data_IF_765353073613
#
_entry.id   IF_765353073613
#
_cell.length_a   1.000
_cell.length_b   1.000
_cell.length_c   1.000
_cell.angle_alpha   90.00
_cell.angle_beta   90.00
_cell.angle_gamma   90.00
#
_symmetry.space_group_name_H-M   'P 1'
#
loop_
_entity.id
_entity.type
_entity.pdbx_description
1 polymer ?
#
# COMPACT_ATOMS: atom_id res chain seq x y z
N UNK A 1 -32.30 24.32 -1.76
CA UNK A 1 -32.09 22.94 -0.83
C UNK A 1 -32.19 22.88 0.70
N UNK A 2 -32.67 22.20 1.43
CA UNK A 2 -32.80 21.76 2.85
C UNK A 2 -31.74 21.37 3.09
N UNK A 3 -31.03 22.03 4.31
CA UNK A 3 -29.88 21.52 5.52
C UNK A 3 -30.21 20.07 5.71
N UNK A 4 -31.70 19.78 5.34
CA UNK A 4 -31.43 17.87 5.73
C UNK A 4 -31.17 17.47 4.35
N UNK A 5 -31.66 17.52 3.27
CA UNK A 5 -30.64 16.98 1.80
C UNK A 5 -29.06 16.56 1.87
N UNK A 6 -28.57 18.06 2.29
CA UNK A 6 -27.41 17.91 2.27
C UNK A 6 -26.68 16.99 4.00
N UNK A 7 -27.63 17.01 4.73
CA UNK A 7 -26.89 16.33 5.76
C UNK A 7 -27.36 14.44 5.63
N UNK A 8 -28.11 14.44 4.54
CA UNK A 8 -28.78 13.33 4.25
C UNK A 8 -27.61 12.63 3.29
N UNK A 9 -26.92 13.18 2.02
CA UNK A 9 -25.92 12.89 1.11
C UNK A 9 -24.28 12.68 2.09
N UNK A 10 -24.84 13.85 2.87
CA UNK A 10 -23.57 13.05 3.64
C UNK A 10 -23.13 12.03 4.67
N UNK A 11 -24.56 11.84 5.06
CA UNK A 11 -24.45 10.26 6.00
C UNK A 11 -24.78 9.17 4.90
N UNK A 12 -25.31 9.28 4.12
CA UNK A 12 -25.17 8.01 3.18
C UNK A 12 -23.89 8.09 2.12
N UNK A 13 -23.19 9.23 2.39
CA UNK A 13 -21.54 8.88 1.21
C UNK A 13 -20.93 8.39 2.53
N UNK A 14 -20.82 9.09 3.85
CA UNK A 14 -19.80 8.32 4.82
C UNK A 14 -20.29 7.03 5.09
N UNK A 15 -21.54 6.51 5.36
CA UNK A 15 -21.95 4.84 5.18
C UNK A 15 -21.40 4.67 3.91
N UNK A 16 -21.02 4.46 3.15
CA UNK A 16 -21.04 3.74 1.56
C UNK A 16 -19.16 3.80 1.93
N UNK A 17 -18.78 4.91 2.26
CA UNK A 17 -17.06 4.76 2.18
C UNK A 17 -16.57 4.03 3.11
N UNK A 18 -17.20 3.84 4.56
CA UNK A 18 -16.81 3.21 4.77
C UNK A 18 -17.25 1.63 5.01
N UNK A 19 -18.45 1.47 4.09
CA UNK A 19 -18.48 0.03 4.34
C UNK A 19 -17.86 -0.67 2.69
N UNK A 20 -16.93 0.37 1.98
CA UNK A 20 -16.04 0.07 0.82
C UNK A 20 -15.49 -1.11 0.72
N UNK A 21 -15.09 -1.91 -0.35
CA UNK A 21 -14.32 -3.33 0.17
C UNK A 21 -12.75 -2.54 0.43
N UNK A 22 -12.59 -1.50 -0.12
CA UNK A 22 -10.94 -0.84 0.12
C UNK A 22 -10.69 -0.20 1.12
N UNK A 23 -11.54 -0.26 2.14
CA UNK A 23 -11.74 0.23 3.35
C UNK A 23 -10.80 1.54 3.29
N UNK A 24 -11.31 2.54 3.36
CA UNK A 24 -10.55 3.87 3.19
C UNK A 24 -10.11 4.45 4.75
N UNK A 25 -9.11 4.75 4.84
CA UNK A 25 -8.77 5.68 6.35
C UNK A 25 -9.88 6.23 6.88
N UNK A 26 -9.91 7.01 7.80
CA UNK A 26 -11.05 7.55 8.53
C UNK A 26 -11.12 8.92 8.12
N UNK A 27 -9.42 9.62 7.86
CA UNK A 27 -9.33 10.92 7.19
C UNK A 27 -10.27 11.00 5.64
N UNK A 28 -10.13 10.01 5.40
CA UNK A 28 -10.50 9.76 3.20
C UNK A 28 -12.12 9.43 3.83
N UNK A 29 -12.52 8.98 4.31
CA UNK A 29 -13.89 8.66 4.42
C UNK A 29 -14.34 10.20 4.85
N UNK A 30 -14.03 11.16 5.81
CA UNK A 30 -14.21 12.02 5.92
C UNK A 30 -14.53 12.94 4.57
N UNK A 31 -12.87 13.04 3.62
CA UNK A 31 -12.77 13.87 2.82
C UNK A 31 -13.57 13.35 1.07
N UNK A 32 -14.09 11.91 1.37
CA UNK A 32 -14.91 11.53 0.56
C UNK A 32 -16.23 11.81 0.84
N UNK A 33 -17.19 12.18 1.85
CA UNK A 33 -17.91 12.66 2.37
C UNK A 33 -18.17 14.17 2.09
N UNK A 34 -17.08 14.95 2.47
CA UNK A 34 -17.48 15.96 2.18
C UNK A 34 -17.06 16.25 0.30
N UNK A 35 -16.20 16.05 -0.44
CA UNK A 35 -16.21 15.95 -1.94
C UNK A 35 -17.41 15.50 -2.68
N UNK A 36 -18.29 14.62 -2.27
CA UNK A 36 -19.51 14.64 -2.18
C UNK A 36 -21.14 15.23 -2.16
N UNK A 37 -20.65 16.22 -1.03
CA UNK A 37 -21.91 17.05 -0.67
C UNK A 37 -21.08 18.58 -1.55
N UNK A 38 -19.83 18.57 -1.79
CA UNK A 38 -19.49 19.89 -2.76
C UNK A 38 -19.54 19.60 -3.79
N UNK A 39 -19.80 17.84 -4.65
CA UNK A 39 -20.40 17.66 -5.72
C UNK A 39 -22.19 17.61 -6.07
N UNK A 40 -22.78 17.85 -4.74
CA UNK A 40 -24.36 18.05 -4.44
C UNK A 40 -24.67 19.40 -4.46
N UNK A 41 -23.88 20.30 -4.26
CA UNK A 41 -24.14 21.75 -4.00
C UNK A 41 -23.68 22.15 -5.60
N UNK A 42 -23.07 21.57 -6.62
CA UNK A 42 -23.17 22.16 -7.67
C UNK A 42 -24.35 21.66 -8.69
N UNK A 43 -25.56 20.60 -8.38
CA UNK A 43 -25.91 20.24 -9.13
C UNK A 43 -27.41 20.95 -9.04
N UNK A 44 -28.21 21.13 -9.93
CA UNK A 44 -29.24 22.36 -10.04
C UNK A 44 -30.28 21.87 -8.90
N UNK A 45 -31.09 22.71 -8.39
CA UNK A 45 -32.01 21.84 -7.37
C UNK A 45 -33.05 21.24 -7.89
N UNK A 46 -33.37 20.04 -7.60
CA UNK A 46 -34.67 19.42 -7.98
C UNK A 46 -34.15 18.50 -9.29
N UNK A 47 -33.05 18.74 -9.23
CA UNK A 47 -32.54 18.00 -10.63
C UNK A 47 -32.02 16.51 -10.45
N UNK A 48 -32.06 15.82 -8.89
CA UNK A 48 -31.83 15.01 -8.54
C UNK A 48 -32.68 14.15 -7.36
N UNK A 49 -33.40 13.11 -7.96
CA UNK A 49 -34.76 12.88 -7.13
C UNK A 49 -34.59 12.15 -5.97
N UNK A 50 -33.10 11.38 -6.30
CA UNK A 50 -32.87 10.42 -4.45
C UNK A 50 -31.57 11.08 -4.68
N UNK A 51 -30.99 12.02 -3.44
CA UNK A 51 -29.77 12.15 -2.86
C UNK A 51 -29.11 11.03 -2.52
N UNK A 52 -29.83 10.39 -1.43
CA UNK A 52 -28.92 9.47 -1.24
C UNK A 52 -28.45 8.21 -1.82
N UNK A 53 -29.03 8.03 -3.00
CA UNK A 53 -28.40 6.91 -3.68
C UNK A 53 -27.53 7.54 -4.84
N UNK A 54 -27.45 8.75 -5.29
CA UNK A 54 -26.24 9.51 -5.83
C UNK A 54 -25.60 9.45 -4.97
N UNK A 55 -25.61 9.86 -4.07
CA UNK A 55 -24.77 10.15 -2.95
C UNK A 55 -24.22 8.78 -2.50
N UNK A 56 -24.19 7.52 -2.77
CA UNK A 56 -23.33 6.32 -2.43
C UNK A 56 -23.18 6.16 -3.75
N UNK A 57 -23.27 6.44 -5.01
CA UNK A 57 -22.53 6.17 -6.02
C UNK A 57 -21.30 7.10 -5.95
N UNK A 58 -21.54 8.00 -6.12
CA UNK A 58 -20.77 9.46 -5.95
C UNK A 58 -19.05 8.83 -5.08
N UNK A 59 -20.16 8.78 -3.69
CA UNK A 59 -19.00 8.37 -3.15
C UNK A 59 -18.17 6.51 -2.87
N UNK A 60 -19.22 6.02 -3.72
CA UNK A 60 -18.46 4.41 -3.94
C UNK A 60 -17.28 4.31 -5.53
N UNK A 61 -17.54 5.74 -6.25
CA UNK A 61 -16.79 5.73 -7.87
C UNK A 61 -15.42 6.75 -7.01
N UNK A 62 -15.54 7.36 -5.98
CA UNK A 62 -14.65 8.31 -5.03
C UNK A 62 -13.49 7.23 -4.35
N UNK A 63 -14.21 6.13 -3.81
CA UNK A 63 -13.45 5.04 -3.13
C UNK A 63 -13.05 4.26 -4.22
N UNK A 64 -13.28 4.02 -5.13
CA UNK A 64 -12.65 3.34 -6.27
C UNK A 64 -11.17 4.12 -7.19
N UNK A 65 -11.61 5.38 -7.15
CA UNK A 65 -10.57 6.41 -7.79
C UNK A 65 -9.28 6.23 -6.48
N UNK A 66 -9.91 6.71 -5.26
CA UNK A 66 -8.75 6.71 -4.04
C UNK A 66 -7.86 5.12 -4.19
N UNK A 67 -8.68 3.81 -4.49
CA UNK A 67 -7.78 2.74 -4.57
C UNK A 67 -7.28 2.74 -5.72
N UNK A 68 -7.37 3.44 -7.17
CA UNK A 68 -6.51 3.37 -8.14
C UNK A 68 -5.36 4.72 -8.34
N UNK A 69 -5.08 5.20 -7.28
CA UNK A 69 -4.62 6.62 -6.94
C UNK A 69 -3.26 6.08 -7.04
N UNK A 70 -1.75 6.30 -7.87
CA UNK A 70 -0.53 5.57 -7.54
C UNK A 70 -0.06 6.39 -5.93
N UNK A 71 -0.61 7.27 -5.42
CA UNK A 71 -0.33 7.65 -4.22
C UNK A 71 -0.59 7.06 -3.20
N UNK A 72 -1.49 6.22 -3.21
CA UNK A 72 -1.68 5.30 -1.92
C UNK A 72 -1.19 4.30 -1.97
N UNK A 73 -0.61 3.47 -3.26
CA UNK A 73 0.58 2.70 -3.27
C UNK A 73 1.88 3.38 -2.90
N UNK A 74 2.13 4.46 -2.43
CA UNK A 74 3.28 4.87 -2.04
C UNK A 74 3.19 5.36 -0.87
N UNK A 75 1.81 6.01 0.18
CA UNK A 75 1.68 5.96 1.46
C UNK A 75 1.44 5.02 2.46
N UNK A 76 1.06 3.71 1.51
CA UNK A 76 0.50 2.39 2.56
C UNK A 76 1.70 2.12 2.49
N UNK A 77 2.99 2.49 1.90
CA UNK A 77 4.89 1.69 2.11
C UNK A 77 4.79 2.04 3.27
N UNK A 78 4.77 1.27 4.62
CA UNK A 78 5.22 0.91 5.56
C UNK A 78 6.92 0.42 4.90
N UNK A 79 7.74 1.23 5.07
CA UNK A 79 9.23 0.79 4.38
C UNK A 79 9.22 0.42 6.36
N UNK A 80 8.72 0.03 6.87
CA UNK A 80 9.39 -0.85 8.11
C UNK A 80 8.71 -2.60 8.15
N UNK A 81 7.84 -2.84 7.28
CA UNK A 81 6.93 -3.48 7.12
C UNK A 81 8.24 -5.41 7.32
N UNK A 82 8.09 -5.62 8.26
CA UNK A 82 8.69 -7.36 8.63
C UNK A 82 8.02 -7.87 7.51
N UNK A 83 7.33 -8.03 7.14
CA UNK A 83 6.26 -9.07 5.99
C UNK A 83 6.98 -8.94 4.56
N UNK A 84 7.59 -7.41 4.76
CA UNK A 84 7.86 -7.39 3.21
C UNK A 84 9.44 -7.90 3.10
N UNK A 85 10.06 -7.85 3.93
CA UNK A 85 11.33 -8.81 4.07
C UNK A 85 11.15 -10.26 4.23
N UNK A 86 10.28 -10.56 4.39
CA UNK A 86 10.40 -11.81 5.09
C UNK A 86 9.82 -12.60 3.68
N UNK A 87 8.16 -11.98 2.89
CA UNK A 87 8.56 -12.19 1.29
C UNK A 87 9.52 -12.18 0.10
N UNK A 88 10.23 -11.29 0.82
CA UNK A 88 11.80 -10.95 -0.52
C UNK A 88 12.51 -12.15 -0.20
N UNK A 89 12.90 -12.53 1.11
CA UNK A 89 14.19 -13.23 1.84
C UNK A 89 13.57 -15.19 1.26
N UNK A 90 12.18 -15.23 1.90
CA UNK A 90 11.33 -16.75 1.77
C UNK A 90 10.34 -16.99 0.45
N UNK A 91 10.23 -15.88 0.00
CA UNK A 91 9.04 -16.26 -1.03
C UNK A 91 7.52 -16.10 -0.84
N UNK A 92 6.59 -15.83 -1.77
CA UNK A 92 5.16 -15.91 -0.66
C UNK A 92 4.74 -16.70 0.16
N UNK A 93 5.01 -17.86 0.15
CA UNK A 93 4.76 -18.97 0.78
C UNK A 93 5.61 -20.15 1.96
N UNK A 94 6.18 -19.31 3.27
CA UNK A 94 6.81 -20.01 3.83
C UNK A 94 6.20 -20.00 5.15
N UNK A 95 5.55 -20.90 6.20
CA UNK A 95 4.42 -21.08 7.00
C UNK A 95 6.01 -20.87 8.55
N UNK A 96 7.47 -20.94 7.71
CA UNK A 96 8.81 -20.51 8.90
C UNK A 96 8.48 -18.70 9.24
N UNK A 97 7.84 -18.30 9.31
CA UNK A 97 8.33 -16.80 8.82
C UNK A 97 8.01 -16.41 10.37
N UNK A 98 7.92 -16.92 11.25
CA UNK A 98 8.07 -16.75 12.70
C UNK A 98 9.32 -15.83 13.52
N UNK A 99 10.65 -17.35 12.64
CA UNK A 99 11.84 -16.74 13.06
C UNK A 99 12.25 -15.62 12.66
N UNK A 100 11.86 -15.29 11.55
CA UNK A 100 12.20 -14.40 10.31
C UNK A 100 11.18 -13.31 10.69
N UNK A 101 10.57 -13.19 11.22
CA UNK A 101 9.58 -11.61 12.06
C UNK A 101 10.33 -11.46 13.56
N UNK A 102 10.73 -12.10 14.24
CA UNK A 102 11.63 -11.82 15.44
C UNK A 102 13.06 -10.74 15.37
N UNK A 103 13.43 -11.21 14.06
CA UNK A 103 14.81 -11.32 13.69
C UNK A 103 14.45 -10.20 12.33
N UNK A 104 13.70 -9.42 12.11
CA UNK A 104 13.54 -8.83 11.06
C UNK A 104 13.55 -6.97 11.02
N UNK A 105 13.12 -6.60 12.49
CA UNK A 105 13.38 -5.45 12.35
C UNK A 105 14.93 -4.90 12.50
N UNK A 106 15.43 -6.16 12.99
CA UNK A 106 16.91 -5.87 13.57
C UNK A 106 17.87 -5.83 12.35
N UNK A 107 17.09 -6.47 10.40
CA UNK A 107 17.66 -7.33 9.37
C UNK A 107 17.44 -5.51 9.10
N UNK A 108 15.78 -4.91 8.77
CA UNK A 108 15.24 -3.79 8.59
C UNK A 108 16.09 -2.73 8.82
N UNK A 109 16.68 -2.42 10.15
CA UNK A 109 17.60 -1.58 10.80
C UNK A 109 19.12 -1.42 10.34
N UNK A 110 19.26 -1.97 9.50
CA UNK A 110 20.71 -2.65 8.76
C UNK A 110 20.45 -1.77 7.06
N UNK A 111 19.16 -1.92 6.73
CA UNK A 111 19.46 -1.46 5.24
C UNK A 111 18.63 0.03 5.54
N UNK A 112 19.06 0.94 4.75
CA UNK A 112 18.95 1.92 4.24
C UNK A 112 16.97 2.25 3.99
N UNK A 113 16.59 3.13 4.20
CA UNK A 113 15.30 3.72 3.85
C UNK A 113 14.86 3.16 2.09
N UNK A 114 15.61 3.85 1.82
CA UNK A 114 15.74 3.73 -0.33
C UNK A 114 15.99 2.08 -0.57
N UNK A 115 16.28 0.92 0.67
CA UNK A 115 16.80 -0.32 0.55
C UNK A 115 15.72 -0.87 1.27
N UNK A 116 14.73 -0.59 1.66
CA UNK A 116 13.69 -1.13 2.54
C UNK A 116 12.19 -0.80 1.30
N UNK A 117 12.37 0.55 1.20
CA UNK A 117 11.44 0.64 -0.33
C UNK A 117 11.54 -0.13 -1.47
N UNK A 118 12.37 -0.28 -1.77
CA UNK A 118 12.77 -0.98 -3.01
C UNK A 118 12.38 -2.18 -2.83
N UNK A 119 12.50 -3.31 -1.68
CA UNK A 119 12.25 -4.53 -0.80
C UNK A 119 10.75 -4.50 -0.91
N UNK A 120 9.71 -3.62 -0.59
CA UNK A 120 8.33 -3.01 -0.54
C UNK A 120 8.13 -3.75 -1.73
N UNK A 121 8.86 -2.82 -2.65
CA UNK A 121 7.40 -3.08 -4.28
C UNK A 121 8.45 -4.14 -4.70
N UNK A 122 9.44 -4.91 -4.37
CA UNK A 122 9.16 -6.04 -4.95
C UNK A 122 8.74 -7.30 -3.89
N UNK A 123 8.19 -7.19 -2.53
CA UNK A 123 7.53 -8.13 -2.15
C UNK A 123 5.69 -7.66 -2.45
N UNK A 124 5.55 -6.62 -3.15
CA UNK A 124 4.26 -7.06 -4.09
C UNK A 124 4.24 -7.21 -5.37
N UNK A 125 5.62 -7.89 -5.79
CA UNK A 125 5.30 -8.52 -6.87
C UNK A 125 5.57 -7.55 -7.82
N UNK A 126 6.06 -6.30 -7.66
CA UNK A 126 6.37 -5.72 -8.96
C UNK A 126 7.68 -5.42 -9.84
N UNK A 127 7.14 -5.43 -11.27
CA UNK A 127 8.04 -5.60 -12.14
C UNK A 127 9.40 -4.79 -12.24
N UNK A 128 10.58 -5.56 -12.64
CA UNK A 128 11.71 -4.76 -12.37
C UNK A 128 11.74 -3.43 -12.88
N UNK A 129 11.70 -3.50 -13.73
CA UNK A 129 11.06 -2.27 -15.13
C UNK A 129 10.23 -1.40 -14.46
N UNK A 130 9.13 -1.36 -13.50
CA UNK A 130 8.24 -0.60 -13.43
C UNK A 130 9.08 0.00 -11.71
N UNK A 131 10.03 -0.85 -11.12
CA UNK A 131 10.27 -0.12 -9.70
C UNK A 131 11.42 0.73 -10.27
N UNK A 132 12.61 0.40 -11.51
CA UNK A 132 13.06 1.62 -12.17
C UNK A 132 12.36 2.77 -12.67
N UNK A 133 11.47 3.20 -13.16
CA UNK A 133 10.70 3.84 -13.15
C UNK A 133 10.61 4.42 -11.96
N UNK A 134 9.80 3.84 -10.90
CA UNK A 134 9.45 4.41 -9.57
C UNK A 134 10.29 5.43 -9.07
N UNK A 135 11.34 4.19 -8.91
CA UNK A 135 12.77 4.66 -7.59
C UNK A 135 13.88 5.75 -8.46
N UNK A 136 13.37 5.73 -10.15
CA UNK A 136 14.63 6.92 -10.76
C UNK A 136 16.15 5.54 -11.10
N UNK A 137 16.23 4.69 -10.79
CA UNK A 137 17.12 3.87 -11.62
C UNK A 137 17.16 4.19 -13.27
N UNK A 138 18.24 3.60 -13.80
CA UNK A 138 18.99 3.82 -15.18
C UNK A 138 18.01 2.50 -15.76
N UNK A 139 17.82 1.48 -15.59
CA UNK A 139 16.99 0.39 -15.69
C UNK A 139 17.01 -0.75 -14.84
N UNK A 140 16.07 -1.89 -15.35
CA UNK A 140 16.05 -3.07 -14.50
C UNK A 140 17.03 -3.99 -14.31
N UNK A 141 18.09 -3.88 -15.05
CA UNK A 141 19.36 -4.56 -14.39
C UNK A 141 20.06 -3.74 -13.28
N UNK A 142 20.16 -2.33 -13.26
CA UNK A 142 20.45 -1.57 -12.23
C UNK A 142 19.27 -1.85 -10.75
N UNK A 143 17.88 -2.43 -11.40
CA UNK A 143 17.31 -2.67 -9.63
C UNK A 143 18.02 -3.94 -9.63
N UNK A 144 18.08 -5.11 -10.03
CA UNK A 144 18.75 -6.52 -9.86
C UNK A 144 19.71 -6.45 -9.46
N UNK A 145 21.02 -5.61 -9.48
CA UNK A 145 22.20 -5.82 -9.00
C UNK A 145 22.51 -4.96 -7.68
N UNK A 146 21.34 -3.90 -7.22
CA UNK A 146 20.81 -3.30 -5.89
C UNK A 146 20.50 -4.21 -5.21
N UNK A 147 19.45 -5.14 -5.35
CA UNK A 147 18.67 -6.27 -4.74
C UNK A 147 19.89 -8.00 -4.49
N UNK A 148 20.59 -7.84 -5.36
CA UNK A 148 21.85 -8.97 -4.94
C UNK A 148 23.01 -8.52 -4.27
N UNK A 149 23.34 -6.75 -4.31
CA UNK A 149 23.51 -6.20 -2.81
C UNK A 149 23.07 -6.17 -1.60
N UNK A 150 21.65 -5.76 -1.69
CA UNK A 150 20.86 -5.98 -0.36
C UNK A 150 20.83 -7.53 0.28
N UNK A 151 20.59 -8.67 -0.67
CA UNK A 151 20.74 -10.30 0.18
C UNK A 151 22.26 -10.42 0.70
N UNK A 152 23.27 -9.72 0.03
CA UNK A 152 24.70 -9.95 0.65
C UNK A 152 24.88 -9.11 1.73
N UNK A 153 24.52 -8.36 2.11
CA UNK A 153 24.27 -7.32 2.90
C UNK A 153 23.15 -7.83 4.51
N UNK A 154 22.48 -8.47 3.81
CA UNK A 154 21.57 -9.00 4.96
C UNK A 154 21.97 -10.71 5.20
N UNK A 155 22.62 -11.00 4.61
CA UNK A 155 23.35 -12.15 4.72
C UNK A 155 25.10 -12.17 5.68
N UNK A 156 25.37 -11.11 4.95
CA UNK A 156 26.71 -10.89 6.17
C UNK A 156 26.60 -10.03 7.47
N UNK A 157 25.00 -9.35 7.45
CA UNK A 157 24.78 -8.71 8.87
C UNK A 157 23.71 -9.72 9.82
N UNK A 158 23.35 -10.87 9.31
CA UNK A 158 22.58 -12.05 9.89
C UNK A 158 23.62 -12.86 10.84
N UNK A 159 24.98 -13.01 9.76
CA UNK A 159 26.26 -13.35 10.00
C UNK A 159 27.05 -12.87 11.83
N UNK A 160 26.85 -11.59 11.46
CA UNK A 160 27.79 -11.04 12.06
C UNK A 160 27.02 -10.66 13.22
N UNK A 161 25.79 -10.67 13.57
CA UNK A 161 24.22 -10.65 14.51
C UNK A 161 24.29 -12.25 15.30
N UNK A 162 24.91 -13.53 14.61
CA UNK A 162 24.53 -14.08 15.14
C UNK A 162 23.36 -15.42 14.94
N UNK A 163 22.50 -14.72 13.54
CA UNK A 163 21.26 -14.84 13.60
C UNK A 163 21.27 -16.36 12.53
N UNK A 164 20.53 -17.08 13.04
CA UNK A 164 20.45 -18.47 12.09
C UNK A 164 19.87 -18.58 10.79
N UNK A 165 20.99 -18.47 9.73
CA UNK A 165 20.90 -18.34 8.27
C UNK A 165 20.10 -19.15 7.36
N UNK A 166 18.99 -20.29 8.20
CA UNK A 166 18.51 -21.07 7.74
C UNK A 166 17.78 -20.97 6.42
N UNK A 167 17.50 -19.61 6.00
CA UNK A 167 17.16 -19.35 4.61
C UNK A 167 17.87 -19.45 3.54
N UNK A 168 19.01 -19.71 3.55
CA UNK A 168 20.19 -19.92 2.76
C UNK A 168 19.95 -21.41 1.81
N UNK A 169 19.46 -22.42 2.29
CA UNK A 169 18.92 -23.57 1.56
C UNK A 169 17.89 -23.48 0.39
N UNK A 170 17.33 -22.12 0.57
CA UNK A 170 16.13 -21.90 -0.41
C UNK A 170 17.04 -21.66 -2.25
N UNK A 171 17.24 -22.64 -2.24
CA UNK A 171 17.93 -22.38 -4.08
C UNK A 171 16.56 -22.77 -4.64
N UNK A 172 16.22 -21.16 -4.89
CA UNK A 172 15.74 -20.82 -6.40
C UNK A 172 14.47 -19.78 -6.85
N UNK A 173 14.68 -19.05 -7.78
CA UNK A 173 13.97 -17.70 -7.90
C UNK A 173 12.98 -17.86 -9.07
N UNK A 174 11.96 -17.04 -8.29
CA UNK A 174 11.09 -16.13 -9.58
C UNK A 174 10.78 -14.89 -9.01
#
# INVERSE_FOLDING_TARGET
MSTLEYQQVHEAATFRARSHPTRPSPQDVEDIAQETVARYAKQEPGSIENPAAWANTVAGNLCASLARSPGRRQAEMDDDDPGALNRFLLGRSSSWGAIVREQAGVLLAMLTPRERELIQLVAEDTPQSEIAEIMGYANADSVKVTLNRIRKKIKDGSDAAGLETCWEEHSRPY
#
